data_IF_070572512529
#
_entry.id   IF_070572512529
#
_cell.length_a   1.000
_cell.length_b   1.000
_cell.length_c   1.000
_cell.angle_alpha   90.00
_cell.angle_beta   90.00
_cell.angle_gamma   90.00
#
_symmetry.space_group_name_H-M   'P 1'
#
loop_
_entity.id
_entity.type
_entity.pdbx_description
1 polymer ?
#
# COMPACT_ATOMS: atom_id res chain seq x y z
N UNK A 1 30.93 -17.41 -20.32
CA UNK A 1 30.83 -16.13 -19.21
C UNK A 1 28.90 -16.08 -18.49
N UNK A 2 29.24 -16.70 -17.09
CA UNK A 2 27.56 -16.37 -16.65
C UNK A 2 27.32 -14.90 -16.33
N UNK A 3 26.63 -14.77 -16.56
CA UNK A 3 25.85 -13.59 -16.13
C UNK A 3 24.97 -13.46 -14.88
N UNK A 4 25.59 -12.35 -13.94
CA UNK A 4 25.29 -12.20 -12.76
C UNK A 4 23.83 -11.55 -12.79
N UNK A 5 22.56 -11.74 -12.51
CA UNK A 5 21.13 -10.78 -12.34
C UNK A 5 21.51 -10.37 -11.28
N UNK A 6 21.23 -9.05 -10.95
CA UNK A 6 21.46 -8.31 -9.43
C UNK A 6 20.16 -7.49 -9.76
N UNK A 7 19.57 -7.41 -8.51
CA UNK A 7 18.29 -6.51 -7.97
C UNK A 7 18.90 -5.56 -7.35
N UNK A 8 17.82 -4.46 -7.35
CA UNK A 8 18.52 -3.27 -6.53
C UNK A 8 17.18 -2.40 -6.30
N UNK A 9 16.82 -2.07 -4.70
CA UNK A 9 15.83 -1.02 -4.43
C UNK A 9 16.56 0.27 -4.64
N UNK A 10 15.93 1.24 -5.32
CA UNK A 10 15.99 2.20 -5.84
C UNK A 10 15.23 3.68 -5.76
N UNK A 11 14.08 3.20 -5.15
CA UNK A 11 13.38 3.73 -4.52
C UNK A 11 12.38 3.41 -2.89
N UNK A 12 11.66 4.03 -2.54
CA UNK A 12 10.78 3.81 -1.83
C UNK A 12 9.47 4.92 -1.22
N UNK A 13 8.16 4.31 -1.29
CA UNK A 13 7.65 5.03 -1.14
C UNK A 13 6.30 4.88 -0.37
N UNK A 14 5.76 5.89 0.26
CA UNK A 14 4.81 5.63 1.06
C UNK A 14 3.25 6.05 1.33
N UNK A 15 2.00 5.98 1.60
CA UNK A 15 0.86 6.73 1.91
C UNK A 15 0.22 5.86 3.13
N UNK A 16 -0.43 6.82 3.68
CA UNK A 16 -1.44 6.25 5.36
C UNK A 16 -2.57 7.38 4.95
N UNK A 17 -3.76 6.79 5.48
CA UNK A 17 -5.04 7.50 5.01
C UNK A 17 -5.00 8.62 6.51
N UNK A 18 -5.49 9.79 6.47
CA UNK A 18 -5.74 10.51 7.67
C UNK A 18 -6.12 10.14 8.58
N UNK A 19 -7.41 9.24 8.50
CA UNK A 19 -8.23 8.91 9.77
C UNK A 19 -7.25 8.12 10.70
N UNK A 20 -7.18 8.42 11.92
CA UNK A 20 -6.93 7.70 12.94
C UNK A 20 -7.66 6.41 13.94
N UNK A 21 -7.02 5.77 14.47
CA UNK A 21 -7.72 4.68 15.36
C UNK A 21 -6.97 4.25 16.14
N UNK A 22 -7.05 4.71 17.42
CA UNK A 22 -6.32 4.77 18.76
C UNK A 22 -6.61 3.98 19.40
N UNK A 23 -5.55 3.37 20.15
CA UNK A 23 -6.16 1.99 21.05
C UNK A 23 -7.87 2.96 22.18
N UNK A 24 -7.45 4.07 22.19
CA UNK A 24 -8.91 4.00 23.51
C UNK A 24 -9.87 4.25 22.27
N UNK A 25 -10.22 4.41 21.21
CA UNK A 25 -11.41 4.06 20.16
C UNK A 25 -11.95 3.08 20.47
N UNK A 26 -10.52 1.85 20.29
CA UNK A 26 -10.84 0.07 20.08
C UNK A 26 -11.37 0.20 21.66
N UNK A 27 -11.21 0.35 22.79
CA UNK A 27 -11.37 0.12 24.12
C UNK A 27 -13.10 0.24 23.96
N UNK A 28 -13.57 1.26 23.43
CA UNK A 28 -15.07 1.22 22.89
C UNK A 28 -15.77 0.10 22.11
N UNK A 29 -15.03 -0.44 21.42
CA UNK A 29 -15.40 -1.33 20.25
C UNK A 29 -15.15 -2.84 20.77
N UNK A 30 -13.88 -3.01 21.50
CA UNK A 30 -13.86 -4.73 21.58
C UNK A 30 -12.99 -4.33 23.17
N UNK A 31 -13.27 -5.82 23.63
CA UNK A 31 -12.64 -5.87 25.29
C UNK A 31 -11.31 -6.04 25.17
N UNK A 32 -10.48 -4.61 24.86
CA UNK A 32 -9.25 -4.64 25.16
C UNK A 32 -8.86 -3.39 25.82
N UNK A 33 -7.29 -2.80 26.00
CA UNK A 33 -7.33 -1.63 27.02
C UNK A 33 -5.65 -1.28 25.87
N UNK A 34 -5.28 0.14 26.07
CA UNK A 34 -4.15 0.79 25.39
C UNK A 34 -2.84 0.13 26.26
N UNK A 35 -2.72 0.21 27.47
CA UNK A 35 -1.63 -0.71 28.52
C UNK A 35 -1.10 -1.71 27.11
N UNK A 36 -2.61 -3.16 27.60
CA UNK A 36 -2.42 -3.95 26.65
C UNK A 36 -1.55 -4.37 25.23
N UNK A 37 -2.86 -3.32 25.11
CA UNK A 37 -2.28 -3.40 23.01
C UNK A 37 -0.74 -2.70 23.09
N UNK A 38 0.00 -1.41 23.68
CA UNK A 38 1.24 -0.99 23.52
C UNK A 38 1.94 -2.28 24.37
N UNK A 39 1.76 -2.80 24.84
CA UNK A 39 3.08 -3.85 26.04
C UNK A 39 3.26 -5.04 24.82
N UNK A 40 2.33 -5.35 24.03
CA UNK A 40 2.42 -6.65 23.09
C UNK A 40 3.03 -6.18 21.73
N UNK A 41 2.35 -4.97 21.09
CA UNK A 41 2.81 -4.44 20.03
C UNK A 41 3.53 -3.19 19.70
N UNK A 42 3.58 -2.34 20.73
CA UNK A 42 4.25 -1.11 20.32
C UNK A 42 2.94 -0.15 19.66
N UNK A 43 1.86 -0.20 19.32
CA UNK A 43 1.23 0.26 18.41
C UNK A 43 0.52 1.49 19.39
N UNK A 44 0.16 2.43 19.22
CA UNK A 44 -0.81 3.77 20.27
C UNK A 44 -1.73 3.94 19.20
N UNK A 45 -1.65 4.24 17.56
CA UNK A 45 -2.73 4.68 16.96
C UNK A 45 -2.45 3.44 15.15
N UNK A 46 -3.60 3.84 14.60
CA UNK A 46 -3.42 3.04 13.40
C UNK A 46 -4.13 3.79 12.13
N UNK A 47 -3.85 3.92 10.62
CA UNK A 47 -4.39 4.67 9.76
C UNK A 47 -5.56 3.48 9.31
N UNK A 48 -6.56 4.32 9.17
CA UNK A 48 -7.67 3.66 8.45
C UNK A 48 -7.99 4.86 7.51
N UNK A 49 -8.02 3.60 5.96
CA UNK A 49 -9.35 4.60 4.72
C UNK A 49 -11.01 4.55 4.97
N UNK A 50 -11.20 5.55 5.54
CA UNK A 50 -13.03 5.63 5.24
C UNK A 50 -13.20 6.29 4.60
N UNK A 51 -12.50 6.57 3.54
CA UNK A 51 -12.90 7.93 2.12
C UNK A 51 -14.07 6.97 1.75
N UNK A 52 -15.54 7.17 1.19
CA UNK A 52 -16.22 6.78 0.32
C UNK A 52 -15.45 6.23 -0.69
N UNK A 53 -15.68 5.05 -1.82
CA UNK A 53 -15.08 4.50 -3.12
C UNK A 53 -13.88 4.41 -3.36
N UNK A 54 -12.96 4.82 -1.92
CA UNK A 54 -11.77 4.18 -2.44
C UNK A 54 -11.55 2.92 -1.23
N UNK A 55 -9.90 2.14 -1.66
CA UNK A 55 -9.92 1.22 -1.36
C UNK A 55 -8.02 0.68 -1.47
N UNK A 56 -7.98 -0.10 -1.28
CA UNK A 56 -6.33 -0.82 -1.57
C UNK A 56 -5.85 -0.10 -2.56
N UNK A 57 -5.99 0.26 -3.77
CA UNK A 57 -5.83 0.43 -4.72
C UNK A 57 -5.28 1.38 -5.16
N UNK A 58 -6.19 2.55 -4.48
CA UNK A 58 -5.87 3.98 -4.30
C UNK A 58 -4.84 4.34 -3.37
N UNK A 59 -4.65 3.30 -1.96
CA UNK A 59 -3.63 3.69 -1.35
C UNK A 59 -2.31 3.26 -1.30
N UNK A 60 -2.23 2.07 -2.54
CA UNK A 60 -0.81 1.71 -3.78
C UNK A 60 -0.54 2.86 -4.33
N UNK A 61 -1.49 3.21 -5.37
CA UNK A 61 -1.61 4.25 -6.42
C UNK A 61 -0.75 5.22 -5.69
N UNK A 62 -1.65 6.24 -4.47
CA UNK A 62 -0.71 7.55 -3.89
C UNK A 62 0.89 7.41 -3.51
N UNK A 63 1.41 5.66 -2.87
CA UNK A 63 2.77 5.40 -2.56
C UNK A 63 3.57 5.30 -4.01
N UNK A 64 2.95 4.58 -5.14
CA UNK A 64 3.91 4.86 -6.36
C UNK A 64 3.74 6.32 -6.59
N UNK A 65 3.03 6.94 -7.11
CA UNK A 65 2.78 8.67 -7.01
C UNK A 65 3.86 9.58 -6.26
N UNK A 66 4.19 8.94 -5.07
CA UNK A 66 5.44 9.48 -4.35
C UNK A 66 6.77 9.49 -5.15
N UNK A 67 6.95 8.14 -5.59
CA UNK A 67 7.90 7.42 -5.98
C UNK A 67 8.40 7.21 -7.15
N UNK A 68 7.35 8.10 -8.09
CA UNK A 68 7.22 8.88 -9.49
C UNK A 68 7.93 10.19 -9.18
N UNK A 69 7.09 11.18 -8.61
CA UNK A 69 7.80 12.50 -7.86
C UNK A 69 8.94 12.51 -7.42
N UNK A 70 9.59 11.52 -6.48
CA UNK A 70 11.04 11.45 -5.73
C UNK A 70 11.85 11.62 -6.91
N UNK A 71 11.27 10.50 -8.28
CA UNK A 71 12.90 9.50 -9.24
C UNK A 71 12.40 10.80 -10.33
N UNK A 72 11.02 11.17 -10.42
CA UNK A 72 11.35 11.71 -11.95
C UNK A 72 10.89 10.42 -12.76
N UNK A 73 10.04 9.35 -12.36
CA UNK A 73 10.17 8.48 -13.36
C UNK A 73 8.88 8.12 -14.04
N UNK A 74 9.27 7.66 -15.52
CA UNK A 74 8.01 7.78 -16.51
C UNK A 74 7.09 6.19 -16.23
N UNK A 75 5.77 6.72 -15.64
CA UNK A 75 4.90 5.39 -15.57
C UNK A 75 5.16 4.50 -16.32
N UNK A 76 5.27 4.96 -17.70
CA UNK A 76 5.43 3.81 -18.49
C UNK A 76 6.81 3.03 -18.76
N UNK A 77 8.07 3.34 -18.03
CA UNK A 77 8.92 2.40 -17.60
C UNK A 77 8.87 1.52 -16.40
N UNK A 78 8.02 1.14 -16.55
CA UNK A 78 6.99 0.59 -14.59
C UNK A 78 6.61 -1.15 -15.93
N UNK A 79 7.60 -1.91 -15.86
CA UNK A 79 7.71 -3.18 -16.50
C UNK A 79 6.47 -4.07 -15.74
N UNK A 80 6.73 -3.93 -13.98
CA UNK A 80 5.80 -4.80 -13.29
C UNK A 80 5.50 -4.39 -12.02
N UNK A 81 3.98 -5.16 -11.72
CA UNK A 81 3.56 -4.03 -10.44
C UNK A 81 3.04 -5.48 -9.63
N UNK A 82 3.65 -5.66 -8.61
CA UNK A 82 3.37 -6.75 -7.80
C UNK A 82 2.70 -6.59 -6.31
N UNK A 83 1.59 -6.31 -6.33
CA UNK A 83 0.81 -5.94 -4.91
C UNK A 83 0.43 -7.17 -4.20
N UNK A 84 1.08 -7.41 -3.21
CA UNK A 84 0.44 -8.20 -1.83
C UNK A 84 -0.41 -7.79 -0.91
N UNK A 85 -1.57 -8.11 -1.00
CA UNK A 85 -2.26 -7.93 -0.20
C UNK A 85 -3.45 -8.86 0.17
N UNK A 86 -3.98 -9.00 1.53
CA UNK A 86 -5.03 -9.39 1.93
C UNK A 86 -6.81 -9.16 1.71
N UNK A 87 -6.86 -7.64 1.25
CA UNK A 87 -7.99 -6.82 1.43
C UNK A 87 -7.77 -6.48 -0.16
N UNK A 88 -7.89 -7.20 -1.06
CA UNK A 88 -8.09 -6.77 -2.75
C UNK A 88 -9.19 -5.81 -2.40
N UNK A 89 -9.20 -5.21 -3.93
CA UNK A 89 -10.36 -3.95 -4.02
C UNK A 89 -12.16 -4.87 -4.41
N UNK A 90 -11.29 -6.21 -5.36
CA UNK A 90 -12.31 -7.14 -5.40
C UNK A 90 -11.60 -7.99 -6.25
N UNK A 91 -12.51 -9.06 -6.18
CA UNK A 91 -11.63 -10.88 -6.93
C UNK A 91 -10.78 -10.44 -8.18
N UNK A 92 -11.53 -9.69 -9.34
CA UNK A 92 -11.16 -9.48 -10.50
C UNK A 92 -11.84 -7.94 -11.05
N UNK A 93 -10.53 -7.21 -11.74
CA UNK A 93 -9.37 -7.24 -12.02
C UNK A 93 -8.44 -7.10 -10.51
N UNK A 94 -7.12 -7.48 -10.53
CA UNK A 94 -6.42 -7.92 -9.39
C UNK A 94 -6.00 -5.96 -9.15
N UNK A 95 -5.80 -5.78 -8.11
CA UNK A 95 -5.54 -4.56 -6.93
C UNK A 95 -4.17 -3.96 -7.84
N UNK A 96 -2.96 -4.68 -8.30
CA UNK A 96 -1.94 -4.13 -9.30
C UNK A 96 -2.57 -3.44 -10.71
N UNK A 97 -3.31 -3.86 -11.17
CA UNK A 97 -4.12 -4.15 -12.43
C UNK A 97 -4.48 -2.52 -12.24
N UNK A 98 -5.07 -2.18 -11.41
CA UNK A 98 -6.01 -1.10 -10.60
C UNK A 98 -5.37 -0.56 -10.73
N UNK A 99 -4.27 -0.64 -9.41
CA UNK A 99 -3.05 0.48 -9.52
C UNK A 99 -2.07 0.54 -10.71
N UNK A 100 -1.72 0.21 -11.46
CA UNK A 100 -1.32 0.33 -13.06
C UNK A 100 -2.03 1.05 -13.79
N UNK A 101 -3.30 0.88 -14.12
CA UNK A 101 -4.06 1.85 -14.85
C UNK A 101 -3.87 2.88 -14.40
N UNK A 102 -4.20 3.19 -13.19
CA UNK A 102 -4.71 4.97 -11.96
C UNK A 102 -3.34 5.37 -12.62
N UNK A 103 -2.03 4.77 -12.32
CA UNK A 103 -0.52 5.67 -12.20
C UNK A 103 -0.29 5.74 -13.94
N UNK A 104 -0.63 5.32 -14.80
CA UNK A 104 -0.61 5.28 -16.03
C UNK A 104 0.54 4.36 -16.48
N UNK A 105 0.64 3.27 -15.92
CA UNK A 105 1.94 2.26 -16.23
C UNK A 105 0.98 0.78 -17.24
N UNK A 106 2.04 0.48 -18.52
CA UNK A 106 1.32 -0.23 -19.26
C UNK A 106 2.70 -1.68 -18.80
N UNK A 107 2.09 -2.25 -17.93
CA UNK A 107 2.20 -3.32 -16.66
C UNK A 107 1.83 -4.74 -17.17
N UNK A 108 2.70 -5.63 -17.27
CA UNK A 108 2.63 -7.07 -17.00
C UNK A 108 2.22 -6.89 -15.09
N UNK A 109 1.14 -6.99 -14.48
CA UNK A 109 0.53 -6.71 -13.33
C UNK A 109 1.03 -8.21 -12.70
N UNK A 110 1.47 -8.54 -11.68
CA UNK A 110 0.94 -10.04 -10.63
C UNK A 110 0.78 -9.71 -9.56
N UNK A 111 -0.46 -10.71 -9.42
CA UNK A 111 -1.02 -11.00 -8.65
C UNK A 111 -0.45 -12.12 -7.23
N UNK A 112 0.22 -11.35 -6.25
CA UNK A 112 0.64 -12.70 -4.84
C UNK A 112 -0.80 -11.93 -3.56
#
# INVERSE_FOLDING_TARGET
MTTTLRAAITAVGGYVPETKLTNFDLEKMVDTNDEWIKSRTGISERRILREPGKASSDMGTEAILEIIRKKKLDPLEIDCIICATVTPDMPFPSTANLIGDKVGAKTHSVLI
#
